data_IF_217477765566
#
_entry.id   IF_217477765566
#
_cell.length_a   1.000
_cell.length_b   1.000
_cell.length_c   1.000
_cell.angle_alpha   90.00
_cell.angle_beta   90.00
_cell.angle_gamma   90.00
#
_symmetry.space_group_name_H-M   'P 1'
#
loop_
_entity.id
_entity.type
_entity.pdbx_description
1 polymer ?
#
# COMPACT_ATOMS: atom_id res chain seq x y z
N UNK A 1 10.67 5.23 -4.15
CA UNK A 1 9.51 5.97 -3.86
C UNK A 1 9.23 5.54 -2.33
N UNK A 2 9.13 7.27 -1.48
CA UNK A 2 9.07 7.03 -0.48
C UNK A 2 7.43 7.77 -0.16
N UNK A 3 6.58 6.87 0.62
CA UNK A 3 5.45 7.14 1.20
C UNK A 3 4.95 7.23 2.42
N UNK A 4 4.42 8.07 3.04
CA UNK A 4 3.80 7.95 4.87
C UNK A 4 2.64 7.15 4.32
N UNK A 5 2.59 6.28 5.50
CA UNK A 5 1.35 5.24 5.59
C UNK A 5 1.09 5.32 7.33
N UNK A 6 -0.16 5.69 7.18
CA UNK A 6 -0.48 5.65 8.55
C UNK A 6 -1.68 4.47 8.82
N UNK A 7 -1.33 3.60 9.56
CA UNK A 7 -1.66 2.75 10.36
C UNK A 7 -2.43 3.22 11.88
N UNK A 8 -4.09 3.01 11.78
CA UNK A 8 -4.86 3.34 13.03
C UNK A 8 -4.72 2.44 13.98
N UNK A 9 -4.02 1.21 13.69
CA UNK A 9 -4.09 0.02 14.83
C UNK A 9 -2.37 -1.11 13.83
N UNK A 10 -2.42 -1.74 15.20
CA UNK A 10 -1.07 -2.50 15.04
C UNK A 10 -1.67 -3.86 15.60
N UNK A 11 -2.40 -4.40 14.27
CA UNK A 11 -3.52 -5.95 14.41
C UNK A 11 -2.96 -6.60 13.82
N UNK A 12 -2.73 -8.28 13.75
CA UNK A 12 -2.98 -9.06 12.67
C UNK A 12 -4.09 -9.62 11.95
N UNK A 13 -4.08 -9.26 10.84
CA UNK A 13 -4.80 -9.59 10.00
C UNK A 13 -4.95 -11.29 9.46
N UNK A 14 -5.52 -11.64 9.77
CA UNK A 14 -5.67 -13.06 9.17
C UNK A 14 -6.68 -13.32 7.91
N UNK A 15 -5.88 -13.97 7.21
CA UNK A 15 -6.21 -14.45 5.39
C UNK A 15 -6.70 -15.76 5.39
N UNK A 16 -7.90 -15.88 5.56
CA UNK A 16 -7.85 -17.50 5.55
C UNK A 16 -8.74 -18.41 4.50
N UNK A 17 -7.93 -19.14 3.77
CA UNK A 17 -8.55 -19.86 2.42
C UNK A 17 -9.43 -20.34 2.33
N UNK A 18 -10.26 -20.65 2.98
CA UNK A 18 -11.80 -21.33 2.76
C UNK A 18 -12.95 -19.88 2.87
N UNK A 19 -12.52 -18.48 2.66
CA UNK A 19 -12.27 -17.47 2.56
C UNK A 19 -12.55 -16.66 1.17
N UNK A 20 -11.38 -17.46 0.51
CA UNK A 20 -11.44 -16.74 -0.72
C UNK A 20 -11.98 -16.90 -1.99
N UNK A 21 -12.33 -15.79 -3.10
CA UNK A 21 -13.34 -15.91 -4.01
C UNK A 21 -13.22 -17.08 -4.85
N UNK A 22 -14.27 -17.84 -5.49
CA UNK A 22 -14.12 -19.22 -6.49
C UNK A 22 -14.54 -18.65 -7.56
N UNK A 23 -14.11 -19.04 -8.61
CA UNK A 23 -15.40 -19.02 -9.41
C UNK A 23 -16.08 -20.18 -9.59
N UNK A 24 -16.84 -19.98 -11.02
CA UNK A 24 -18.19 -20.86 -11.53
C UNK A 24 -17.71 -22.16 -11.38
N UNK A 25 -16.68 -22.99 -11.73
CA UNK A 25 -15.74 -23.76 -11.82
C UNK A 25 -15.45 -24.08 -10.10
N UNK A 26 -15.19 -23.43 -9.41
CA UNK A 26 -14.74 -23.77 -7.77
C UNK A 26 -13.38 -23.66 -7.53
N UNK A 27 -12.42 -23.35 -8.59
CA UNK A 27 -10.92 -22.74 -8.49
C UNK A 27 -10.91 -21.58 -7.49
N UNK A 28 -9.83 -21.46 -6.68
CA UNK A 28 -9.33 -20.10 -6.52
C UNK A 28 -9.28 -18.80 -7.47
N UNK A 29 -9.54 -18.02 -7.41
CA UNK A 29 -9.42 -16.76 -8.14
C UNK A 29 -8.28 -16.17 -7.48
N UNK A 30 -7.32 -15.37 -8.02
CA UNK A 30 -6.25 -14.89 -7.68
C UNK A 30 -6.50 -13.44 -6.62
N UNK A 31 -6.09 -13.27 -5.76
CA UNK A 31 -6.19 -12.48 -4.42
C UNK A 31 -4.64 -11.75 -4.63
N UNK A 32 -4.92 -9.91 -4.86
CA UNK A 32 -3.68 -8.76 -5.37
C UNK A 32 -3.81 -7.66 -3.80
N UNK A 33 -2.51 -8.56 -3.11
CA UNK A 33 -2.13 -7.56 -1.84
C UNK A 33 -1.36 -6.19 -2.14
N UNK A 34 -2.05 -5.41 -1.49
CA UNK A 34 -1.92 -3.56 -1.25
C UNK A 34 -0.24 -4.17 -0.74
N UNK A 35 0.64 -3.85 -1.61
CA UNK A 35 2.19 -3.06 -1.41
C UNK A 35 2.12 -1.38 -1.39
N UNK A 36 1.64 -0.77 -1.83
CA UNK A 36 1.70 0.79 -2.26
C UNK A 36 1.37 1.27 -0.79
N UNK A 37 0.87 0.54 -0.11
CA UNK A 37 0.15 1.68 1.50
C UNK A 37 -0.77 2.33 0.98
N UNK A 38 -1.37 2.52 0.10
CA UNK A 38 -2.35 3.28 0.06
C UNK A 38 -3.69 2.95 -0.58
N UNK A 39 -4.23 1.91 -0.44
CA UNK A 39 -5.08 1.20 -0.71
C UNK A 39 -6.05 1.62 0.15
N UNK A 40 -7.45 1.53 0.28
CA UNK A 40 -8.21 2.19 0.80
C UNK A 40 -9.54 1.00 1.37
N UNK A 41 -9.30 -0.36 0.80
CA UNK A 41 -9.10 -1.77 1.11
C UNK A 41 -7.75 -2.58 1.84
N UNK A 42 -7.35 -2.04 2.40
CA UNK A 42 -6.20 -2.38 3.06
C UNK A 42 -6.19 -3.64 3.97
N UNK A 43 -5.99 -4.68 3.95
CA UNK A 43 -4.56 -4.84 3.10
C UNK A 43 -4.67 -5.72 1.54
N UNK A 44 -6.17 -5.52 1.18
CA UNK A 44 -6.45 -5.85 -0.35
C UNK A 44 -5.80 -4.84 -1.46
N UNK A 45 -5.18 -4.87 -2.57
CA UNK A 45 -5.66 -4.25 -3.49
C UNK A 45 -6.72 -3.81 -4.01
N UNK A 46 -6.81 -2.67 -4.29
CA UNK A 46 -8.41 -1.70 -4.84
C UNK A 46 -7.95 -1.30 -5.87
N UNK A 47 -6.55 -1.09 -6.33
CA UNK A 47 -6.38 -1.06 -7.70
C UNK A 47 -5.42 0.83 -7.48
N UNK A 48 -5.73 1.16 -6.49
CA UNK A 48 -4.98 2.42 -6.01
C UNK A 48 -3.93 2.29 -6.40
N UNK A 49 -2.61 1.46 -6.34
CA UNK A 49 -1.42 1.70 -6.73
C UNK A 49 -0.77 2.15 -8.45
N UNK A 50 -1.95 2.00 -8.75
CA UNK A 50 -1.99 2.96 -10.05
C UNK A 50 -1.39 4.65 -10.27
N UNK A 51 -1.72 5.00 -9.34
CA UNK A 51 -1.81 6.51 -9.02
C UNK A 51 -0.32 6.75 -8.39
N UNK A 52 0.54 5.81 -8.31
CA UNK A 52 1.85 5.38 -7.63
C UNK A 52 2.59 5.27 -8.48
N UNK A 53 2.38 4.70 -9.79
CA UNK A 53 3.57 4.82 -10.92
C UNK A 53 4.41 5.36 -11.18
N UNK A 54 4.53 7.16 -11.16
CA UNK A 54 4.90 8.28 -11.81
C UNK A 54 5.35 8.47 -10.33
N UNK A 55 6.20 8.06 -9.14
CA UNK A 55 6.23 8.56 -8.05
C UNK A 55 7.95 9.15 -8.38
N UNK A 56 8.30 10.07 -8.33
CA UNK A 56 10.06 10.19 -8.02
C UNK A 56 10.54 9.24 -7.22
N UNK A 57 11.52 8.58 -7.58
CA UNK A 57 12.42 8.36 -6.47
C UNK A 57 12.96 9.35 -5.52
N UNK A 58 13.05 9.27 -4.51
CA UNK A 58 13.58 10.24 -3.33
C UNK A 58 13.00 11.43 -2.90
N UNK A 59 11.70 11.30 -3.43
CA UNK A 59 10.82 11.95 -2.58
C UNK A 59 9.78 11.55 -2.14
N UNK A 60 9.29 11.98 -1.01
CA UNK A 60 8.34 11.39 0.06
C UNK A 60 7.44 12.04 -0.15
N UNK A 61 6.13 11.38 -0.56
CA UNK A 61 4.64 11.55 -0.73
C UNK A 61 3.83 11.17 0.24
N UNK A 62 2.80 12.18 0.32
CA UNK A 62 1.28 12.25 1.49
C UNK A 62 0.63 11.71 0.33
N UNK A 63 -0.73 10.77 0.60
CA UNK A 63 -2.16 10.75 0.00
C UNK A 63 -3.06 11.04 1.24
N UNK A 64 -4.15 11.81 0.52
CA UNK A 64 -5.42 11.83 1.03
C UNK A 64 -6.26 10.82 1.23
N UNK A 65 -6.22 10.58 2.49
CA UNK A 65 -7.01 8.82 2.65
C UNK A 65 -8.54 8.98 1.75
N UNK A 66 -9.29 10.09 1.29
CA UNK A 66 -10.38 10.46 1.08
C UNK A 66 -10.47 10.84 -0.51
N UNK A 67 -9.47 11.72 -1.23
CA UNK A 67 -9.70 12.32 -2.31
C UNK A 67 -8.74 11.31 -3.17
N UNK A 68 -7.63 10.59 -2.45
CA UNK A 68 -6.21 10.35 -3.13
C UNK A 68 -5.28 11.08 -4.16
N UNK A 69 -5.69 12.45 -3.21
CA UNK A 69 -5.05 13.09 -4.02
C UNK A 69 -3.22 13.46 -3.50
N UNK A 70 -2.54 12.68 -4.13
CA UNK A 70 -1.02 12.91 -3.82
C UNK A 70 -0.36 14.60 -3.18
N UNK A 71 0.21 14.37 -2.46
CA UNK A 71 1.31 16.10 -1.87
C UNK A 71 2.83 15.62 -1.74
N UNK A 72 3.46 16.15 -2.41
CA UNK A 72 4.84 15.94 -2.19
C UNK A 72 5.36 16.81 -0.63
N UNK A 73 5.81 16.11 0.56
CA UNK A 73 5.99 16.25 1.75
C UNK A 73 7.28 16.44 2.09
N UNK A 74 8.47 16.08 1.69
CA UNK A 74 9.66 16.14 1.67
C UNK A 74 10.74 14.96 0.91
N UNK A 75 11.72 15.09 1.15
CA UNK A 75 12.97 13.89 0.28
C UNK A 75 13.14 13.04 1.57
N UNK A 76 12.67 12.25 0.81
CA UNK A 76 13.39 10.75 1.99
C UNK A 76 14.78 10.65 1.13
N UNK A 77 15.76 10.94 1.47
CA UNK A 77 16.81 10.71 1.28
C UNK A 77 17.22 8.80 1.72
N UNK A 78 17.14 8.41 1.17
CA UNK A 78 17.26 6.41 1.87
C UNK A 78 18.90 6.85 2.78
N UNK A 79 18.30 6.55 3.69
CA UNK A 79 19.84 6.21 4.59
C UNK A 79 19.74 4.66 4.20
N UNK A 80 21.15 4.32 3.48
CA UNK A 80 21.75 2.89 3.23
C UNK A 80 21.04 1.87 4.71
N UNK A 81 21.01 1.22 4.26
CA UNK A 81 20.63 0.19 6.06
C UNK A 81 21.15 -0.10 7.08
N UNK A 82 22.33 1.18 6.97
CA UNK A 82 22.91 1.21 8.49
C UNK A 82 22.92 2.64 9.61
N UNK A 83 21.72 3.80 8.58
CA UNK A 83 20.93 5.19 9.02
C UNK A 83 19.76 5.02 10.35
N UNK A 84 20.40 5.91 11.45
CA UNK A 84 18.86 5.55 12.05
C UNK A 84 17.72 6.31 11.52
N UNK A 85 16.42 5.41 11.52
CA UNK A 85 15.67 5.90 10.96
C UNK A 85 14.98 7.08 11.73
N UNK A 86 14.18 8.01 10.86
CA UNK A 86 13.51 8.86 11.45
C UNK A 86 12.39 8.52 12.19
#
# INVERSE_FOLDING_TARGET
MARRVIFHAAASIKLDPSQFPRDEQGNLKPISLCACGVSQKFPLCDGTHKRCKDETPGVLYEYDPVTLERREIGTCESPRHDAPAC
#
